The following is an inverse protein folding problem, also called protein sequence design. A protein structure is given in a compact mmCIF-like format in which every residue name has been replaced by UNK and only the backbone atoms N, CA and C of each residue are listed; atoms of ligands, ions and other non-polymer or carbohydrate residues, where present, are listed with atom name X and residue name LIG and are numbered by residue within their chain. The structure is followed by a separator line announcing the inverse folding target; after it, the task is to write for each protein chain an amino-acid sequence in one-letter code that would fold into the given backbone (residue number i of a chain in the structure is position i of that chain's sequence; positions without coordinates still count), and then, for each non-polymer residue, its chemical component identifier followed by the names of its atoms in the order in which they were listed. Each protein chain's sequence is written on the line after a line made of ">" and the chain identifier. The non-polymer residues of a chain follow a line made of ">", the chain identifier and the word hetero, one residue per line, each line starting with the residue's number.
data_IF_540155563344
#
_entry.id   IF_540155563344
#
_cell.length_a   1.000
_cell.length_b   1.000
_cell.length_c   1.000
_cell.angle_alpha   90.00
_cell.angle_beta   90.00
_cell.angle_gamma   90.00
#
_symmetry.space_group_name_H-M   'P 1'
#
loop_
_entity.id
_entity.type
_entity.pdbx_description
1 polymer ?
#
# COMPACT_ATOMS: atom_id res chain seq x y z
N UNK A 1 22.70 23.32 19.89
CA UNK A 1 23.78 22.94 18.57
C UNK A 1 24.28 21.70 18.43
N UNK A 2 23.10 21.50 17.88
CA UNK A 2 23.58 19.86 17.00
C UNK A 2 24.80 19.91 15.59
N UNK A 3 25.41 19.37 15.78
CA UNK A 3 26.83 18.92 15.20
C UNK A 3 26.37 18.94 13.91
N UNK A 4 27.19 19.81 12.84
CA UNK A 4 27.45 19.68 11.70
C UNK A 4 27.56 18.28 10.89
N UNK A 5 26.75 16.93 11.39
CA UNK A 5 26.51 15.82 10.52
C UNK A 5 25.89 16.33 8.95
N UNK A 6 25.84 16.60 8.14
CA UNK A 6 25.60 16.05 6.78
C UNK A 6 23.87 15.65 6.63
N UNK A 7 23.52 15.99 6.51
CA UNK A 7 22.22 15.03 6.22
C UNK A 7 21.64 14.26 5.49
N UNK A 8 21.42 12.87 6.35
CA UNK A 8 21.21 11.18 5.97
C UNK A 8 21.01 11.65 4.59
N UNK A 9 22.29 10.94 3.46
CA UNK A 9 21.26 10.60 1.83
C UNK A 9 21.38 9.39 1.84
N UNK A 10 20.37 9.32 0.51
CA UNK A 10 20.21 8.00 -0.19
C UNK A 10 21.65 7.13 -0.71
N UNK A 11 22.31 5.98 -0.57
CA UNK A 11 23.46 6.08 -0.75
C UNK A 11 23.56 5.39 -2.53
N UNK A 12 22.57 5.27 -3.16
CA UNK A 12 22.21 4.79 -4.53
C UNK A 12 21.04 6.01 -5.08
N UNK A 13 20.99 5.84 -6.25
CA UNK A 13 19.73 6.10 -7.26
C UNK A 13 18.73 5.25 -7.01
N UNK A 14 19.10 4.06 -7.37
CA UNK A 14 18.29 2.81 -7.43
C UNK A 14 17.83 2.86 -5.72
N UNK A 15 18.43 2.80 -4.47
CA UNK A 15 17.95 2.86 -3.20
C UNK A 15 16.87 4.29 -3.21
N UNK A 16 17.23 5.47 -3.29
CA UNK A 16 15.76 6.22 -3.89
C UNK A 16 14.27 5.73 -4.21
N UNK A 17 14.44 5.37 -5.82
CA UNK A 17 13.34 4.87 -6.36
C UNK A 17 12.79 4.16 -5.65
N UNK A 18 13.61 2.61 -5.28
CA UNK A 18 12.89 1.55 -4.80
C UNK A 18 12.30 1.83 -3.41
N UNK A 19 12.80 2.72 -2.57
CA UNK A 19 11.91 3.26 -1.73
C UNK A 19 10.79 4.12 -1.78
N UNK A 20 11.27 4.81 -2.95
CA UNK A 20 9.81 5.89 -3.13
C UNK A 20 8.21 5.06 -3.91
N UNK A 21 8.83 3.75 -4.33
CA UNK A 21 8.24 2.56 -5.08
C UNK A 21 7.34 2.43 -3.99
N UNK A 22 8.07 1.23 -2.88
CA UNK A 22 8.14 1.00 -1.78
C UNK A 22 6.66 1.88 -0.78
N UNK A 23 7.11 3.17 -0.86
CA UNK A 23 6.25 3.99 0.07
C UNK A 23 4.73 3.86 -1.21
N UNK A 24 4.94 3.96 -2.31
CA UNK A 24 3.43 4.05 -2.99
C UNK A 24 2.99 2.33 -2.90
N UNK A 25 3.57 1.60 -3.41
CA UNK A 25 3.44 0.14 -3.50
C UNK A 25 2.77 -0.08 -2.06
N UNK A 26 1.62 -0.55 -1.85
CA UNK A 26 1.15 -0.76 -0.71
C UNK A 26 -0.09 -1.98 -0.64
N UNK A 27 -0.44 -2.89 0.21
CA UNK A 27 -1.80 -3.49 0.36
C UNK A 27 -2.87 -3.20 -1.09
N UNK A 28 -3.27 -1.77 -0.61
CA UNK A 28 -4.31 -1.21 -1.50
C UNK A 28 -3.93 -1.55 -3.17
N UNK A 29 -2.19 -1.28 -3.92
CA UNK A 29 -2.37 -2.01 -4.75
C UNK A 29 -3.07 -3.64 -4.94
N UNK A 30 -2.60 -4.66 -4.05
CA UNK A 30 -3.02 -5.71 -4.45
C UNK A 30 -4.29 -6.22 -4.17
N UNK A 31 -4.92 -5.57 -3.30
CA UNK A 31 -6.38 -6.20 -3.36
C UNK A 31 -7.78 -4.97 -3.51
N UNK A 32 -7.07 -3.52 -3.82
CA UNK A 32 -8.16 -2.02 -3.79
C UNK A 32 -8.14 -2.14 -5.45
N UNK A 33 -7.22 -1.76 -5.95
CA UNK A 33 -7.11 -1.83 -7.73
C UNK A 33 -8.03 -2.96 -8.45
N UNK A 34 -7.47 -3.85 -7.89
CA UNK A 34 -8.72 -5.65 -8.73
C UNK A 34 -9.86 -4.75 -8.57
N UNK A 35 -10.30 -4.38 -7.34
CA UNK A 35 -11.51 -4.56 -7.00
C UNK A 35 -12.31 -3.39 -7.45
N UNK A 36 -11.59 -2.35 -7.52
CA UNK A 36 -11.91 -0.82 -8.48
C UNK A 36 -12.03 -1.03 -10.13
N UNK A 37 -11.44 -1.59 -10.42
CA UNK A 37 -11.01 -1.89 -11.73
C UNK A 37 -12.55 -2.91 -11.93
N UNK A 38 -12.76 -3.85 -11.70
CA UNK A 38 -13.53 -4.71 -12.08
C UNK A 38 -15.12 -3.76 -11.78
N UNK A 39 -15.52 -3.31 -10.55
CA UNK A 39 -16.54 -2.50 -10.50
C UNK A 39 -16.68 -1.64 -10.97
N UNK A 40 -15.71 -0.93 -11.79
CA UNK A 40 -15.61 0.21 -12.53
C UNK A 40 -15.47 0.23 -14.15
N UNK A 41 -16.06 -1.43 -14.68
CA UNK A 41 -15.75 -1.84 -15.81
C UNK A 41 -14.77 -2.12 -16.66
N UNK A 42 -13.51 -2.30 -15.83
CA UNK A 42 -12.04 -3.53 -16.21
C UNK A 42 -11.29 -2.05 -16.76
N UNK A 43 -11.47 -2.37 -18.13
CA UNK A 43 -10.45 -1.26 -19.08
C UNK A 43 -11.42 0.24 -19.16
N UNK A 44 -12.28 0.28 -18.90
CA UNK A 44 -12.85 1.64 -18.62
C UNK A 44 -12.25 2.56 -17.82
N UNK A 45 -12.41 1.76 -16.56
CA UNK A 45 -11.67 2.50 -15.46
C UNK A 45 -10.12 2.61 -15.19
N UNK A 46 -9.33 2.08 -15.91
CA UNK A 46 -8.01 1.60 -16.60
C UNK A 46 -7.36 2.68 -17.27
N UNK A 47 -8.23 3.04 -18.67
CA UNK A 47 -8.11 4.49 -19.25
C UNK A 47 -7.83 6.02 -18.05
N UNK A 48 -9.35 5.93 -17.16
CA UNK A 48 -9.10 6.98 -16.32
C UNK A 48 -8.33 7.37 -15.27
N UNK A 49 -7.65 5.77 -15.16
CA UNK A 49 -6.83 5.85 -13.78
C UNK A 49 -5.30 6.29 -14.51
N UNK A 50 -4.66 5.70 -15.87
CA UNK A 50 -3.70 6.16 -16.35
C UNK A 50 -3.96 7.69 -16.75
N UNK A 51 -4.61 7.78 -17.12
CA UNK A 51 -5.14 9.18 -17.46
C UNK A 51 -4.54 10.52 -16.28
N UNK A 52 -4.97 9.94 -15.22
CA UNK A 52 -4.86 10.59 -14.19
C UNK A 52 -3.80 10.55 -13.55
N UNK A 53 -2.69 9.26 -13.59
CA UNK A 53 -1.46 9.43 -13.44
C UNK A 53 -0.99 10.28 -14.15
N UNK A 54 -0.66 10.75 -15.59
CA UNK A 54 0.46 11.31 -16.11
C UNK A 54 -0.46 13.09 -15.99
N UNK A 55 -1.83 13.04 -15.86
CA UNK A 55 -2.44 14.51 -15.49
C UNK A 55 -2.49 15.34 -13.93
N UNK A 56 -2.38 14.20 -13.22
CA UNK A 56 -2.41 14.43 -11.88
C UNK A 56 -1.06 13.95 -11.00
N UNK A 57 -0.88 13.06 -10.50
CA UNK A 57 -0.52 11.85 -9.66
C UNK A 57 1.08 12.63 -10.06
N UNK A 58 1.88 12.25 -11.64
CA UNK A 58 3.32 12.37 -11.92
C UNK A 58 3.55 14.15 -11.67
N UNK A 59 2.76 15.00 -12.16
CA UNK A 59 2.76 16.50 -12.04
C UNK A 59 2.95 16.51 -10.18
N UNK A 60 2.07 16.19 -9.71
CA UNK A 60 1.85 16.65 -8.05
C UNK A 60 3.03 16.21 -7.70
N UNK A 61 3.70 14.63 -7.55
CA UNK A 61 4.65 13.41 -7.39
C UNK A 61 6.13 14.83 -7.72
N UNK A 62 5.73 15.31 -8.91
CA UNK A 62 7.30 16.26 -9.39
C UNK A 62 7.16 17.29 -8.38
N UNK A 63 6.45 18.26 -8.15
CA UNK A 63 5.87 19.15 -7.22
C UNK A 63 6.53 18.79 -5.73
N UNK A 64 6.07 17.89 -5.84
CA UNK A 64 6.65 17.30 -3.54
C UNK A 64 7.80 16.92 -3.59
N UNK A 65 8.69 16.09 -5.05
CA UNK A 65 9.82 16.28 -5.31
C UNK A 65 10.87 17.40 -5.01
N UNK A 66 10.20 18.23 -5.86
CA UNK A 66 10.70 19.41 -6.00
C UNK A 66 10.99 20.24 -4.79
N UNK A 67 9.97 20.37 -3.64
CA UNK A 67 9.78 21.30 -2.54
C UNK A 67 10.31 20.09 -1.70
N UNK A 68 10.31 19.39 -1.19
CA UNK A 68 11.17 17.96 -0.40
C UNK A 68 12.84 18.99 -0.23
N UNK A 69 13.28 18.28 -1.99
CA UNK A 69 14.33 18.32 -2.39
C UNK A 69 15.25 19.46 -2.36
N UNK A 70 14.41 21.12 -2.52
CA UNK A 70 14.85 22.05 -2.16
C UNK A 70 14.89 22.78 -1.09
N UNK A 71 13.82 23.03 0.08
CA UNK A 71 13.79 22.83 1.76
C UNK A 71 14.48 21.95 2.76
N UNK A 72 14.65 20.69 2.11
CA UNK A 72 15.22 19.65 2.83
C UNK A 72 15.04 19.52 4.19
N UNK A 73 13.59 19.95 4.64
CA UNK A 73 12.57 19.43 5.46
C UNK A 73 11.66 18.82 5.16
N UNK A 74 10.80 17.95 5.87
CA UNK A 74 9.33 17.45 6.00
C UNK A 74 8.50 18.43 5.56
N UNK A 75 6.99 17.68 5.62
CA UNK A 75 5.93 18.74 5.15
C UNK A 75 6.04 20.45 5.58
N UNK A 76 5.71 20.04 7.19
CA UNK A 76 5.38 21.32 8.04
C UNK A 76 6.66 22.07 7.72
N UNK A 77 7.99 21.95 7.80
CA UNK A 77 9.17 22.93 7.75
C UNK A 77 8.95 23.19 5.90
N UNK A 78 8.73 22.16 4.95
CA UNK A 78 8.81 22.97 3.63
C UNK A 78 7.84 23.48 3.17
N UNK A 79 6.26 23.30 3.67
CA UNK A 79 5.40 24.14 3.53
C UNK A 79 5.53 25.70 3.81
N UNK A 80 6.31 26.09 5.14
CA UNK A 80 6.33 26.93 6.04
C UNK A 80 7.72 27.89 5.27
N UNK A 81 8.01 27.25 4.34
CA UNK A 81 9.80 27.96 3.70
C UNK A 81 9.35 28.20 2.42
N UNK A 82 8.67 27.43 1.44
CA UNK A 82 8.12 27.45 0.68
C UNK A 82 6.68 28.26 0.08
N UNK A 83 5.27 28.12 0.84
CA UNK A 83 4.40 29.13 0.61
C UNK A 83 4.22 30.18 1.51
N UNK A 84 4.97 30.02 2.89
CA UNK A 84 5.37 31.51 3.81
C UNK A 84 4.86 30.88 5.14
N UNK A 85 4.87 31.29 6.33
CA UNK A 85 4.53 31.27 7.80
C UNK A 85 3.23 30.71 7.85
N UNK A 86 1.96 31.22 7.04
CA UNK A 86 0.92 31.66 7.21
C UNK A 86 0.21 30.41 6.71
N UNK A 87 1.02 29.59 5.91
CA UNK A 87 0.74 28.32 5.50
C UNK A 87 1.11 26.99 6.00
N UNK A 88 2.26 27.08 7.12
CA UNK A 88 2.21 25.86 7.96
C UNK A 88 1.54 24.96 8.22
N UNK A 89 0.58 25.06 8.16
CA UNK A 89 -1.00 24.60 8.69
C UNK A 89 -0.98 23.45 7.86
N UNK A 90 -0.47 24.27 6.06
CA UNK A 90 -1.24 23.14 5.30
C UNK A 90 -0.08 21.66 5.38
N UNK A 91 1.40 21.49 5.67
CA UNK A 91 2.60 20.97 5.94
C UNK A 91 1.93 20.44 7.32
N UNK A 92 1.35 20.60 8.44
CA UNK A 92 1.18 20.29 9.64
C UNK A 92 -0.27 19.51 9.38
N UNK A 93 -0.64 19.79 8.22
CA UNK A 93 -2.23 18.63 8.11
C UNK A 93 -1.74 17.82 7.56
N UNK A 94 -0.95 17.91 6.32
CA UNK A 94 -0.20 16.48 5.62
C UNK A 94 0.43 15.30 6.45
N UNK A 95 0.70 16.01 7.26
CA UNK A 95 1.81 15.53 8.27
C UNK A 95 0.52 14.36 9.29
N UNK A 96 -0.47 15.38 9.55
CA UNK A 96 -1.15 14.72 10.55
C UNK A 96 -2.44 13.69 9.29
N UNK A 97 -2.46 13.67 8.19
CA UNK A 97 -3.29 12.88 7.89
C UNK A 97 -2.67 12.10 7.28
N UNK A 98 -1.32 11.92 6.95
CA UNK A 98 -0.64 10.48 6.66
C UNK A 98 -0.22 9.79 7.97
N UNK A 99 0.05 10.13 9.13
CA UNK A 99 -0.03 9.67 10.60
C UNK A 99 -1.27 8.94 11.02
N UNK A 100 -2.03 9.80 10.62
CA UNK A 100 -4.02 8.95 10.91
C UNK A 100 -3.93 8.09 9.64
N UNK A 101 -3.55 8.17 8.88
CA UNK A 101 -3.79 7.00 8.07
C UNK A 101 -2.71 5.67 8.40
N UNK A 102 -2.21 5.84 9.48
CA UNK A 102 -0.84 5.08 9.55
C UNK A 102 -1.72 4.35 11.01
N UNK A 103 -2.57 4.78 11.64
CA UNK A 103 -3.39 4.35 12.94
C UNK A 103 -3.77 3.12 12.44
N UNK A 104 -4.72 3.16 11.74
CA UNK A 104 -5.84 2.08 10.80
C UNK A 104 -4.92 0.88 10.01
N UNK A 105 -3.93 1.73 9.29
CA UNK A 105 -2.80 0.98 8.16
C UNK A 105 -1.86 -0.06 8.97
N UNK A 106 -1.66 0.35 10.42
CA UNK A 106 -0.95 -1.27 11.11
C UNK A 106 -2.12 -2.09 11.44
N UNK A 107 -3.13 -1.56 11.86
CA UNK A 107 -4.19 -2.72 11.79
C UNK A 107 -4.06 -3.64 10.32
N UNK A 108 -4.39 -2.75 9.49
CA UNK A 108 -4.40 -3.88 7.97
C UNK A 108 -3.09 -4.87 7.96
N UNK A 109 -1.81 -4.09 7.76
CA UNK A 109 -0.53 -4.71 7.95
C UNK A 109 -0.79 -5.79 9.09
N UNK A 110 -0.73 -5.63 10.21
CA UNK A 110 -1.10 -6.94 11.04
C UNK A 110 -1.74 -7.96 10.51
N UNK A 111 -2.93 -7.64 9.73
CA UNK A 111 -3.70 -8.83 9.04
C UNK A 111 -3.13 -9.66 8.21
N UNK A 112 -1.93 -8.65 7.65
CA UNK A 112 -0.97 -9.45 6.25
C UNK A 112 -0.48 -10.54 7.25
N UNK A 113 0.45 -10.51 8.36
CA UNK A 113 1.31 -10.67 8.94
C UNK A 113 0.61 -12.14 9.71
N UNK A 114 -0.32 -11.79 9.95
CA UNK A 114 -1.20 -13.20 10.39
C UNK A 114 -1.59 -13.67 9.36
N UNK A 115 -2.44 -13.64 8.18
CA UNK A 115 -2.30 -14.74 7.07
C UNK A 115 -1.25 -14.60 6.46
N UNK A 116 0.03 -14.24 6.92
CA UNK A 116 1.04 -15.13 6.70
C UNK A 116 1.45 -16.43 7.00
N UNK A 117 1.05 -15.91 8.62
CA UNK A 117 0.85 -17.22 9.29
C UNK A 117 0.33 -18.44 9.47
N UNK A 118 -0.94 -18.13 8.85
CA UNK A 118 -1.82 -19.01 8.47
C UNK A 118 -2.00 -19.84 7.27
N UNK A 119 -1.19 -19.09 6.20
CA UNK A 119 -1.17 -20.01 4.99
C UNK A 119 0.63 -20.86 4.99
N UNK A 120 1.81 -20.63 6.11
CA UNK A 120 2.54 -21.16 5.99
C UNK A 120 2.87 -22.15 6.97
N UNK A 121 1.54 -21.89 7.97
CA UNK A 121 1.60 -23.23 9.02
C UNK A 121 0.91 -24.45 8.72
N UNK A 122 0.30 -24.05 7.62
CA UNK A 122 -0.81 -24.93 6.82
C UNK A 122 -2.30 -25.19 7.64
N UNK A 123 -2.69 -24.00 8.33
CA UNK A 123 -4.22 -23.98 9.14
C UNK A 123 -4.79 -23.37 7.83
N UNK A 124 -4.42 -22.82 7.18
CA UNK A 124 -5.79 -22.48 5.75
C UNK A 124 -5.88 -23.12 4.62
N UNK A 125 -5.02 -24.67 4.52
CA UNK A 125 -5.05 -25.99 4.00
C UNK A 125 -6.21 -26.41 4.29
N UNK A 126 -7.05 -26.50 5.63
CA UNK A 126 -7.92 -27.21 6.35
C UNK A 126 -9.13 -26.58 5.63
N UNK A 127 -9.39 -25.33 5.90
CA UNK A 127 -10.20 -24.44 5.21
C UNK A 127 -10.59 -24.40 3.94
N UNK A 128 -11.15 -25.42 2.96
CA UNK A 128 -11.00 -26.15 1.79
C UNK A 128 -12.60 -25.42 0.93
N UNK A 129 -13.37 -24.39 1.39
CA UNK A 129 -14.51 -23.76 1.29
C UNK A 129 -14.51 -22.13 1.68
N UNK A 130 -15.07 -21.41 0.92
CA UNK A 130 -15.71 -19.94 1.53
C UNK A 130 -16.28 -19.86 2.73
N UNK A 131 -17.13 -20.66 3.25
CA UNK A 131 -17.67 -21.09 5.02
C UNK A 131 -16.46 -21.07 6.00
N UNK A 132 -15.28 -22.00 5.62
CA UNK A 132 -14.44 -22.19 6.28
C UNK A 132 -13.23 -20.94 6.16
N UNK A 133 -13.38 -19.86 5.70
CA UNK A 133 -12.44 -19.20 5.02
C UNK A 133 -13.23 -17.98 5.92
N UNK A 134 -14.16 -18.08 5.92
CA UNK A 134 -15.09 -17.05 6.30
C UNK A 134 -14.80 -17.01 7.99
N UNK A 135 -15.10 -18.46 8.48
CA UNK A 135 -15.16 -18.84 9.70
C UNK A 135 -13.94 -18.37 10.22
N UNK A 136 -12.34 -18.33 9.84
CA UNK A 136 -11.30 -18.43 10.18
C UNK A 136 -10.85 -16.58 9.84
N UNK A 137 -11.62 -15.96 9.08
CA UNK A 137 -11.05 -14.81 9.25
C UNK A 137 -11.91 -13.82 10.16
N UNK A 138 -13.68 -14.20 10.27
CA UNK A 138 -14.65 -13.78 11.75
C UNK A 138 -13.81 -14.30 13.16
N UNK A 139 -13.11 -15.42 13.31
CA UNK A 139 -12.35 -15.98 13.93
C UNK A 139 -11.53 -14.74 14.95
N UNK A 140 -10.61 -14.50 13.69
CA UNK A 140 -9.51 -13.55 13.52
C UNK A 140 -9.79 -12.12 14.59
N UNK A 141 -10.95 -11.77 13.23
CA UNK A 141 -11.23 -10.75 13.12
C UNK A 141 -11.95 -10.07 14.69
N UNK A 142 -12.75 -11.21 15.43
CA UNK A 142 -13.69 -11.26 16.30
C UNK A 142 -12.46 -10.79 17.69
N UNK A 143 -11.66 -11.47 17.76
CA UNK A 143 -10.32 -11.42 18.79
C UNK A 143 -9.41 -10.14 18.81
N UNK A 144 -9.93 -9.01 19.61
CA UNK A 144 -9.42 -7.70 19.66
C UNK A 144 -8.08 -8.15 20.20
N UNK A 145 -8.02 -9.11 21.53
CA UNK A 145 -6.65 -9.17 21.65
C UNK A 145 -5.55 -9.80 20.01
N UNK A 146 -6.27 -10.32 19.74
CA UNK A 146 -4.92 -11.49 18.40
C UNK A 146 -4.90 -10.27 17.47
N UNK A 147 -5.89 -9.34 17.16
CA UNK A 147 -5.90 -8.30 16.27
C UNK A 147 -4.76 -7.16 16.52
N UNK A 148 -4.82 -6.59 17.74
CA UNK A 148 -3.72 -5.69 18.82
C UNK A 148 -2.44 -6.41 18.88
N UNK A 149 -2.52 -8.32 19.10
CA UNK A 149 -0.45 -8.21 18.90
C UNK A 149 -0.28 -8.38 17.92
N UNK A 150 -0.96 -8.61 16.42
CA UNK A 150 -0.66 -8.27 15.37
C UNK A 150 -0.23 -6.64 14.77
N UNK A 151 -0.77 -6.18 15.46
CA UNK A 151 -0.72 -4.58 15.16
C UNK A 151 0.95 -4.39 15.68
N UNK A 152 0.83 -4.43 16.87
CA UNK A 152 2.11 -4.20 17.38
C UNK A 152 3.37 -5.01 16.74
N UNK A 153 3.12 -6.50 16.36
CA UNK A 153 4.16 -6.69 15.45
C UNK A 153 4.82 -6.08 14.60
N UNK A 154 3.31 -5.53 13.84
CA UNK A 154 3.43 -3.98 12.90
C UNK A 154 4.09 -2.81 13.05
N UNK A 155 3.68 -2.65 14.04
CA UNK A 155 4.32 -1.72 14.55
C UNK A 155 5.84 -1.62 14.79
N UNK A 156 6.06 -2.56 15.66
CA UNK A 156 7.33 -2.93 15.68
C UNK A 156 8.38 -3.04 15.01
N UNK A 157 8.15 -3.55 13.93
CA UNK A 157 8.87 -4.15 12.58
C UNK A 157 9.02 -2.51 11.60
N UNK A 158 7.88 -1.95 11.26
CA UNK A 158 8.17 -0.66 10.70
C UNK A 158 9.29 0.46 11.61
N UNK A 159 9.15 0.17 12.61
CA UNK A 159 9.77 1.24 13.87
C UNK A 159 11.41 0.82 13.73
N UNK A 160 11.36 -0.08 13.86
CA UNK A 160 13.04 -0.98 13.62
C UNK A 160 13.65 -0.33 12.42
N UNK A 161 13.02 -0.07 11.27
CA UNK A 161 12.90 0.10 10.05
C UNK A 161 13.66 1.35 10.20
N UNK A 162 12.48 2.30 10.43
CA UNK A 162 12.73 3.58 10.72
C UNK A 162 13.58 4.75 11.74
N UNK A 163 13.54 3.52 12.84
CA UNK A 163 15.09 3.56 13.74
C UNK A 163 16.44 3.96 13.33
N UNK A 164 17.10 2.69 12.14
CA UNK A 164 18.31 3.21 11.46
C UNK A 164 18.28 4.01 10.47
N UNK A 165 17.32 5.16 10.46
CA UNK A 165 17.28 6.08 9.39
C UNK A 165 17.24 5.64 8.03
N UNK A 166 17.67 6.40 7.11
CA UNK A 166 17.93 6.41 5.92
C UNK A 166 18.55 5.45 5.27
N UNK A 167 19.60 4.95 5.96
CA UNK A 167 20.12 3.96 5.26
C UNK A 167 19.16 2.54 6.03
N UNK A 168 18.56 2.16 6.52
CA UNK A 168 17.68 1.30 7.05
C UNK A 168 16.52 1.12 6.06
N UNK A 169 16.00 2.13 6.16
CA UNK A 169 14.75 2.23 4.83
C UNK A 169 15.45 2.11 3.58
N UNK A 170 16.24 2.64 3.11
CA UNK A 170 17.16 2.34 1.82
C UNK A 170 17.21 0.44 1.38
N UNK A 171 18.02 0.17 2.59
CA UNK A 171 18.18 -1.50 2.81
C UNK A 171 17.14 -2.15 2.61
N UNK A 172 15.86 -2.23 3.47
CA UNK A 172 14.99 -2.58 3.49
C UNK A 172 14.02 -2.95 2.43
N UNK A 173 14.00 -1.51 1.57
CA UNK A 173 13.21 -1.08 -0.01
C UNK A 173 14.46 -2.09 -0.89
N UNK A 174 15.54 -2.40 -1.08
CA UNK A 174 16.04 -2.86 -1.59
C UNK A 174 16.26 -4.21 -1.63
N UNK A 175 15.31 -4.80 -0.64
CA UNK A 175 15.24 -6.54 -0.32
C UNK A 175 13.51 -6.23 -0.93
N UNK A 176 12.63 -5.70 0.41
CA UNK A 176 11.48 -6.28 0.01
C UNK A 176 10.73 -5.74 -1.11
N UNK A 177 10.90 -4.74 -2.03
CA UNK A 177 10.16 -4.08 -3.27
C UNK A 177 10.90 -5.24 -4.44
N UNK A 178 11.78 -5.90 -4.52
CA UNK A 178 12.49 -6.65 -5.72
C UNK A 178 11.41 -8.02 -5.26
N UNK A 179 11.41 -8.45 -4.14
CA UNK A 179 10.93 -9.69 -3.69
C UNK A 179 9.53 -9.64 -3.83
N UNK A 180 8.95 -8.68 -3.50
CA UNK A 180 7.43 -8.58 -3.63
C UNK A 180 7.29 -8.31 -4.85
N UNK A 181 7.84 -7.84 -6.00
CA UNK A 181 7.55 -8.07 -7.70
C UNK A 181 7.85 -9.40 -7.92
N UNK A 182 8.89 -10.37 -7.75
CA UNK A 182 8.90 -11.25 -8.23
C UNK A 182 7.95 -12.04 -7.19
N UNK A 183 7.51 -12.11 -6.36
CA UNK A 183 6.41 -12.84 -5.46
C UNK A 183 5.21 -12.86 -6.12
N UNK A 184 4.57 -11.07 -6.89
CA UNK A 184 3.42 -11.10 -7.45
C UNK A 184 3.54 -11.62 -8.86
N UNK A 185 4.66 -11.64 -9.79
CA UNK A 185 5.14 -12.15 -10.91
C UNK A 185 4.70 -13.85 -10.99
N UNK A 186 5.31 -14.53 -9.70
CA UNK A 186 5.08 -15.83 -9.75
C UNK A 186 3.63 -16.38 -9.61
N UNK A 187 2.60 -15.75 -8.72
CA UNK A 187 1.83 -15.32 -8.52
C UNK A 187 1.01 -15.08 -9.64
N UNK A 188 0.92 -14.34 -10.45
CA UNK A 188 0.41 -13.78 -11.77
C UNK A 188 0.63 -14.67 -13.27
N UNK A 189 1.10 -15.65 -12.84
CA UNK A 189 1.48 -16.78 -13.77
C UNK A 189 0.59 -17.96 -13.46
N UNK A 190 0.47 -18.17 -12.37
CA UNK A 190 0.05 -19.43 -11.83
C UNK A 190 -1.17 -19.53 -12.35
N UNK A 191 -1.87 -18.58 -12.32
CA UNK A 191 -3.75 -19.07 -12.71
C UNK A 191 -3.55 -19.60 -14.41
N UNK A 192 -2.97 -19.17 -15.21
CA UNK A 192 -2.44 -19.73 -16.50
C UNK A 192 -1.59 -20.97 -16.99
N UNK A 193 -1.20 -21.53 -15.24
CA UNK A 193 -1.41 -22.80 -15.55
C UNK A 193 -2.17 -23.75 -15.29
N UNK A 194 -3.34 -23.12 -14.19
CA UNK A 194 -4.37 -23.88 -13.37
C UNK A 194 -5.34 -23.93 -14.56
N UNK A 195 -5.91 -22.91 -15.33
CA UNK A 195 -6.94 -22.77 -15.94
C UNK A 195 -6.68 -21.82 -17.15
N UNK A 196 -6.10 -22.01 -18.02
CA UNK A 196 -5.66 -20.76 -19.14
C UNK A 196 -6.77 -19.91 -19.81
N UNK A 197 -8.28 -21.24 -19.78
CA UNK A 197 -9.35 -20.33 -19.94
C UNK A 197 -10.38 -19.17 -19.05
N UNK A 198 -10.01 -19.61 -18.11
CA UNK A 198 -10.72 -19.15 -17.27
C UNK A 198 -9.61 -17.74 -16.74
N UNK A 199 -7.97 -18.08 -16.75
CA UNK A 199 -7.70 -16.77 -16.68
C UNK A 199 -7.78 -15.51 -17.75
N UNK A 200 -7.30 -16.16 -18.64
CA UNK A 200 -7.67 -15.70 -20.08
C UNK A 200 -9.23 -14.23 -19.93
N UNK A 201 -10.11 -15.01 -19.69
CA UNK A 201 -11.46 -14.16 -18.94
C UNK A 201 -11.18 -13.20 -18.01
N UNK A 202 -10.18 -13.42 -16.92
CA UNK A 202 -9.86 -12.09 -16.45
C UNK A 202 -9.12 -11.42 -16.72
N UNK A 203 -7.84 -11.72 -17.67
CA UNK A 203 -7.42 -10.28 -18.44
C UNK A 203 -8.52 -10.01 -19.35
N UNK A 204 -9.36 -10.33 -20.27
CA UNK A 204 -10.15 -9.58 -20.45
C UNK A 204 -11.64 -9.04 -19.91
N UNK A 205 -11.40 -9.27 -19.02
CA UNK A 205 -12.66 -8.04 -18.03
C UNK A 205 -11.33 -7.04 -17.51
N UNK A 206 -9.91 -7.31 -17.11
CA UNK A 206 -9.40 -6.07 -16.89
C UNK A 206 -9.12 -4.87 -17.65
N UNK A 207 -8.34 -5.90 -19.14
CA UNK A 207 -8.47 -5.20 -20.32
C UNK A 207 -9.00 -4.10 -21.06
N UNK A 208 -10.52 -5.34 -21.28
CA UNK A 208 -11.10 -5.16 -22.51
C UNK A 208 -12.35 -3.60 -21.97
N UNK A 209 -12.25 -2.67 -22.61
CA UNK A 209 -12.67 -1.57 -21.96
C UNK A 209 -14.50 -1.86 -21.88
N UNK A 210 -15.29 -1.42 -20.79
CA UNK A 210 -16.92 -1.77 -21.09
C UNK A 210 -17.41 -0.58 -21.37
N UNK A 211 -17.73 -0.10 -22.25
CA UNK A 211 -18.29 1.15 -23.22
C UNK A 211 -19.05 1.96 -22.21
N UNK A 212 -19.89 1.31 -21.50
CA UNK A 212 -20.94 1.66 -20.76
C UNK A 212 -20.79 2.76 -19.55
N UNK A 213 -19.33 2.08 -18.81
CA UNK A 213 -18.53 2.77 -17.51
C UNK A 213 -18.00 4.06 -18.02
N UNK A 214 -17.79 4.34 -19.29
CA UNK A 214 -16.97 5.35 -19.99
C UNK A 214 -17.99 6.64 -19.47
N UNK A 215 -19.44 6.76 -19.71
CA UNK A 215 -20.38 7.56 -19.73
C UNK A 215 -20.66 7.69 -18.24
N UNK A 216 -20.58 6.93 -17.44
CA UNK A 216 -20.40 6.91 -15.93
C UNK A 216 -19.73 8.26 -15.58
N UNK A 217 -19.80 9.18 -14.73
CA UNK A 217 -19.18 9.97 -14.18
C UNK A 217 -18.33 9.32 -12.34
N UNK A 218 -18.89 8.42 -12.19
CA UNK A 218 -18.55 7.88 -10.91
C UNK A 218 -16.75 7.05 -11.34
N UNK A 219 -17.53 6.20 -12.34
CA UNK A 219 -15.64 5.50 -12.79
C UNK A 219 -14.90 6.38 -12.86
N UNK A 220 -14.60 7.56 -13.43
CA UNK A 220 -13.72 8.33 -13.42
C UNK A 220 -13.21 9.33 -12.21
N UNK A 221 -14.12 9.60 -11.26
CA UNK A 221 -13.75 9.75 -9.50
C UNK A 221 -13.26 8.76 -8.91
N UNK A 222 -13.92 7.18 -9.37
CA UNK A 222 -13.12 6.54 -8.73
C UNK A 222 -11.55 6.11 -8.86
N UNK A 223 -11.23 6.57 -10.60
CA UNK A 223 -9.99 6.27 -11.37
C UNK A 223 -8.82 7.51 -10.36
N UNK A 224 -9.47 8.53 -10.69
CA UNK A 224 -8.87 9.45 -10.07
C UNK A 224 -8.21 9.04 -8.54
N UNK A 225 -9.36 9.03 -7.85
CA UNK A 225 -9.11 8.78 -6.00
C UNK A 225 -8.41 7.53 -6.07
N UNK A 226 -8.10 6.63 -6.60
CA UNK A 226 -7.12 5.24 -7.06
C UNK A 226 -5.83 5.76 -7.03
N UNK A 227 -5.81 6.48 -8.58
CA UNK A 227 -4.44 7.41 -8.67
C UNK A 227 -3.97 7.94 -7.78
N UNK A 228 -4.46 8.70 -6.82
CA UNK A 228 -3.97 9.75 -5.98
C UNK A 228 -3.42 9.03 -5.13
N UNK A 229 -3.95 8.64 -4.49
CA UNK A 229 -4.20 7.51 -3.31
C UNK A 229 -2.98 6.30 -3.57
N UNK A 230 -2.66 5.84 -4.64
CA UNK A 230 -1.96 4.98 -4.83
C UNK A 230 -0.54 5.58 -4.69
N UNK A 231 -0.49 6.64 -5.14
CA UNK A 231 0.78 7.40 -5.70
C UNK A 231 0.95 7.97 -4.26
N UNK A 232 0.33 8.22 -3.46
CA UNK A 232 0.58 8.84 -2.08
C UNK A 232 0.73 10.44 -2.44
N UNK A 233 -0.06 11.03 -4.08
CA UNK A 233 0.19 12.43 -4.82
C UNK A 233 -0.88 13.62 -3.78
N UNK A 234 -0.03 14.26 -3.24
CA UNK A 234 -0.23 15.26 -2.07
C UNK A 234 -0.38 14.63 -0.21
N UNK A 235 0.35 13.96 -0.43
CA UNK A 235 0.27 13.32 1.16
C UNK A 235 1.71 13.44 1.35
N UNK A 236 2.60 14.47 1.10
CA UNK A 236 3.62 14.89 1.45
C UNK A 236 4.72 13.94 1.46
N UNK A 237 4.80 12.38 1.03
CA UNK A 237 5.17 11.36 1.07
C UNK A 237 6.86 11.20 0.28
N UNK A 238 6.53 12.34 -1.26
CA UNK A 238 7.73 12.34 -1.78
C UNK A 238 8.21 13.99 -1.18
N UNK A 239 7.85 14.73 -0.41
CA UNK A 239 8.63 15.51 0.39
C UNK A 239 9.34 14.96 1.17
N UNK A 240 8.98 14.29 2.06
CA UNK A 240 9.33 13.37 3.23
C UNK A 240 10.49 12.96 2.78
N UNK A 241 10.79 11.66 1.69
CA UNK A 241 11.78 11.05 0.93
C UNK A 241 12.92 12.00 0.03
N UNK A 242 12.67 13.57 -0.12
CA UNK A 242 12.95 14.10 -1.09
C UNK A 242 14.42 14.53 -0.59
N UNK A 243 14.04 14.89 0.92
CA UNK A 243 14.75 15.70 2.15
C UNK A 243 16.36 14.62 2.31
N UNK A 244 16.06 13.73 1.84
CA UNK A 244 17.41 12.87 1.50
C UNK A 244 17.93 12.67 0.10
N UNK A 245 17.47 12.82 -1.08
CA UNK A 245 17.86 13.08 -1.82
C UNK A 245 19.42 13.30 -2.56
N UNK A 246 20.30 12.96 -3.37
CA UNK A 246 21.49 13.87 -3.67
C UNK A 246 21.38 14.73 -4.50
N UNK A 247 21.97 15.77 -4.46
CA UNK A 247 22.19 17.07 -5.32
C UNK A 247 22.28 16.95 -6.80
N UNK A 248 22.80 15.85 -7.42
CA UNK A 248 22.28 15.96 -8.49
C UNK A 248 21.09 14.77 -9.07
N UNK A 249 20.41 14.24 -8.02
CA UNK A 249 19.34 13.60 -8.60
C UNK A 249 17.95 14.01 -9.83
N UNK A 250 17.81 13.48 -10.24
CA UNK A 250 16.54 13.98 -11.60
C UNK A 250 15.05 13.76 -10.71
N UNK A 251 14.50 15.22 -10.00
CA UNK A 251 12.86 14.75 -10.03
C UNK A 251 12.17 14.91 -11.44
N UNK A 252 12.70 14.46 -12.53
CA UNK A 252 11.43 14.76 -13.39
C UNK A 252 11.60 12.93 -13.36
N UNK A 253 12.40 12.20 -13.60
CA UNK A 253 12.45 10.95 -13.92
C UNK A 253 12.36 9.99 -12.78
N UNK A 254 12.46 10.57 -11.14
CA UNK A 254 12.25 9.80 -10.01
C UNK A 254 10.85 9.93 -10.07
N UNK A 255 9.88 10.74 -10.10
CA UNK A 255 8.64 11.07 -10.26
C UNK A 255 7.88 9.98 -11.30
N UNK A 256 8.42 10.21 -12.61
CA UNK A 256 7.93 8.76 -13.50
C UNK A 256 7.94 7.27 -12.93
N UNK A 257 9.52 7.20 -12.49
CA UNK A 257 9.47 5.77 -12.30
C UNK A 257 8.70 5.87 -11.01
N UNK A 258 8.40 6.33 -9.76
CA UNK A 258 7.86 6.34 -8.80
C UNK A 258 6.24 5.69 -9.14
N UNK A 259 5.39 6.61 -9.99
CA UNK A 259 4.12 6.86 -10.65
C UNK A 259 4.09 5.12 -11.55
N UNK A 260 5.20 5.10 -12.32
CA UNK A 260 5.03 3.94 -13.19
C UNK A 260 5.19 2.73 -12.62
N UNK A 261 5.79 2.67 -11.66
CA UNK A 261 6.54 1.46 -10.73
C UNK A 261 5.56 0.98 -10.01
N UNK A 262 4.98 2.36 -9.46
CA UNK A 262 3.47 1.90 -8.89
C UNK A 262 2.41 1.11 -9.54
N UNK A 263 1.87 1.59 -10.33
CA UNK A 263 1.33 1.36 -11.04
C UNK A 263 1.55 0.19 -11.78
N UNK A 264 2.73 -0.01 -12.25
CA UNK A 264 2.99 -1.63 -13.13
C UNK A 264 2.93 -2.69 -11.67
N UNK A 265 2.94 -2.57 -10.00
CA UNK A 265 2.45 -3.15 -9.42
C UNK A 265 1.07 -3.75 -9.63
N UNK A 266 0.53 -2.65 -9.65
CA UNK A 266 -1.07 -2.84 -9.38
C UNK A 266 -1.68 -3.80 -10.59
N UNK A 267 -0.91 -4.02 -11.70
CA UNK A 267 -1.27 -3.94 -13.22
C UNK A 267 -0.85 -5.54 -13.28
N UNK A 268 0.44 -5.85 -12.18
CA UNK A 268 0.82 -7.66 -12.07
C UNK A 268 -0.43 -8.12 -10.96
N UNK A 269 -0.47 -7.23 -9.87
CA UNK A 269 -1.53 -7.85 -8.85
C UNK A 269 -2.73 -7.74 -9.34
N UNK A 270 -2.98 -6.88 -9.91
CA UNK A 270 -4.88 -7.02 -10.63
C UNK A 270 -5.01 -8.35 -12.14
N UNK A 271 -3.69 -8.77 -12.71
CA UNK A 271 -3.63 -9.51 -13.46
C UNK A 271 -3.77 -10.61 -12.43
N UNK A 272 -2.63 -11.19 -11.30
CA UNK A 272 -2.51 -12.10 -10.20
C UNK A 272 -4.40 -12.21 -9.45
N UNK A 273 -4.82 -11.29 -9.06
CA UNK A 273 -6.13 -11.44 -8.45
C UNK A 273 -7.30 -11.92 -9.33
N UNK A 274 -7.37 -10.97 -10.57
CA UNK A 274 -8.57 -11.37 -11.51
C UNK A 274 -8.10 -12.78 -12.26
N UNK A 275 -7.09 -12.71 -13.15
CA UNK A 275 -6.81 -13.98 -13.51
C UNK A 275 -7.03 -15.40 -12.71
N UNK A 276 -6.52 -15.26 -11.15
CA UNK A 276 -6.82 -16.12 -10.23
C UNK A 276 -7.88 -16.43 -9.99
N UNK A 277 -9.46 -14.98 -9.70
CA UNK A 277 -10.64 -15.63 -9.06
C UNK A 277 -10.85 -16.27 -10.76
N UNK A 278 -10.85 -15.79 -11.79
CA UNK A 278 -11.71 -16.45 -13.29
C UNK A 278 -11.44 -17.45 -13.35
N UNK A 279 -10.01 -18.09 -13.15
CA UNK A 279 -9.60 -19.73 -13.24
C UNK A 279 -9.87 -20.18 -11.96
N UNK A 280 -10.65 -20.06 -11.08
CA UNK A 280 -11.36 -20.68 -10.25
C UNK A 280 -12.67 -20.85 -10.43
N UNK A 281 -13.79 -19.87 -10.75
CA UNK A 281 -14.74 -19.65 -11.22
C UNK A 281 -15.30 -20.84 -12.29
N UNK A 282 -16.23 -21.79 -11.46
CA UNK A 282 -17.11 -22.02 -12.67
C UNK A 282 -17.94 -21.68 -13.96
N UNK A 283 -18.43 -19.80 -13.31
CA UNK A 283 -18.62 -18.83 -14.59
C UNK A 283 -18.19 -17.74 -14.39
N UNK A 284 -18.40 -17.11 -15.34
CA UNK A 284 -18.36 -15.52 -15.50
C UNK A 284 -18.40 -14.72 -14.07
N UNK A 285 -19.98 -15.63 -13.94
CA UNK A 285 -20.92 -14.61 -12.73
C UNK A 285 -20.71 -15.34 -11.73
N UNK A 286 -20.11 -16.03 -11.25
CA UNK A 286 -19.20 -16.46 -9.74
C UNK A 286 -17.61 -15.39 -9.84
N UNK A 287 -17.08 -15.60 -10.58
CA UNK A 287 -15.95 -14.51 -11.04
C UNK A 287 -16.27 -13.28 -10.57
N UNK A 288 -17.25 -12.60 -11.33
CA UNK A 288 -17.82 -11.13 -10.84
C UNK A 288 -18.54 -10.99 -9.45
N UNK A 289 -19.16 -12.04 -8.49
CA UNK A 289 -19.53 -12.60 -7.45
C UNK A 289 -18.12 -11.74 -6.65
N UNK A 290 -17.73 -12.56 -6.67
CA UNK A 290 -16.17 -12.94 -5.76
C UNK A 290 -15.40 -11.60 -5.73
N UNK A 291 -15.30 -10.83 -6.81
CA UNK A 291 -15.15 -9.50 -6.82
C UNK A 291 -15.54 -8.38 -6.52
N UNK A 292 -16.96 -8.29 -6.06
CA UNK A 292 -18.17 -7.73 -5.46
C UNK A 292 -18.07 -7.44 -4.02
N UNK A 293 -17.43 -8.72 -3.28
CA UNK A 293 -17.62 -8.99 -1.53
C UNK A 293 -16.87 -7.81 -1.19
N UNK A 294 -16.18 -6.82 -1.53
CA UNK A 294 -15.77 -6.23 -0.54
C UNK A 294 -13.37 -6.03 -0.75
N UNK A 295 -13.10 -5.65 0.06
CA UNK A 295 -11.42 -5.09 -0.09
C UNK A 295 -10.92 -5.92 0.49
N UNK A 296 -11.46 -6.47 2.05
CA UNK A 296 -10.74 -7.45 2.70
C UNK A 296 -11.26 -9.04 2.94
N UNK A 297 -12.69 -8.50 2.17
CA UNK A 297 -13.39 -9.88 1.98
C UNK A 297 -12.16 -10.84 0.21
N UNK A 298 -12.76 -9.97 -0.41
CA UNK A 298 -12.05 -10.68 -1.35
C UNK A 298 -10.44 -11.15 -0.94
N UNK A 299 -9.79 -10.79 -0.35
CA UNK A 299 -8.04 -11.10 0.00
C UNK A 299 -8.15 -12.26 0.97
N UNK A 300 -9.00 -11.59 1.99
CA UNK A 300 -8.78 -12.04 3.25
C UNK A 300 -9.71 -14.22 3.55
N UNK A 301 -10.43 -13.90 2.30
CA UNK A 301 -11.52 -15.05 2.60
C UNK A 301 -11.96 -15.48 1.27
N UNK A 302 -11.96 -14.82 -0.09
CA UNK A 302 -12.28 -15.55 -1.47
C UNK A 302 -10.57 -16.10 -1.62
N UNK A 303 -9.08 -15.11 -2.04
CA UNK A 303 -8.22 -15.98 -2.52
C UNK A 303 -7.81 -17.00 -1.21
N UNK A 304 -8.18 -16.79 -0.12
CA UNK A 304 -7.61 -17.81 1.39
C UNK A 304 -8.25 -19.01 0.56
N UNK A 305 -9.79 -19.07 0.29
CA UNK A 305 -10.72 -20.64 -0.17
C UNK A 305 -10.16 -20.71 -1.34
N UNK A 306 -9.34 -20.24 -1.89
CA UNK A 306 -9.00 -20.53 -3.29
C UNK A 306 -7.36 -21.14 -3.15
N UNK A 307 -6.36 -20.66 -2.12
CA UNK A 307 -5.48 -21.21 -1.79
C UNK A 307 -5.47 -22.50 -1.48
N UNK A 308 -6.53 -22.28 -0.68
CA UNK A 308 -6.62 -23.90 0.34
C UNK A 308 -7.33 -24.93 -1.00
N UNK A 309 -8.13 -24.89 -1.64
CA UNK A 309 -9.01 -25.28 -2.84
C UNK A 309 -7.55 -26.35 -3.40
N UNK A 310 -6.03 -25.48 -3.71
CA UNK A 310 -5.47 -26.09 -4.41
C UNK A 310 -4.27 -27.16 -3.86
N UNK A 311 -4.47 -27.25 -2.69
CA UNK A 311 -3.63 -28.24 -2.14
C UNK A 311 -2.74 -27.73 -1.87
N UNK A 312 -1.18 -28.85 -1.80
CA UNK A 312 0.11 -27.94 -1.50
C UNK A 312 0.30 -27.40 -2.40
N UNK A 313 0.07 -27.44 -3.90
CA UNK A 313 0.58 -26.22 -4.52
C UNK A 313 -0.17 -24.37 -3.79
N UNK A 314 -1.37 -24.78 -3.69
CA UNK A 314 -2.36 -23.73 -2.51
C UNK A 314 -1.47 -22.75 -1.28
N UNK A 315 -0.96 -24.23 -0.48
CA UNK A 315 -0.14 -23.87 0.54
C UNK A 315 0.76 -23.04 0.19
N UNK A 316 1.89 -23.08 -1.17
CA UNK A 316 3.55 -22.79 -1.06
C UNK A 316 2.58 -21.15 -1.65
N UNK A 317 1.76 -21.02 -2.57
CA UNK A 317 1.61 -19.82 -3.32
C UNK A 317 0.50 -18.89 -2.74
N UNK A 318 -0.21 -19.72 -1.51
CA UNK A 318 -0.77 -18.52 -0.55
C UNK A 318 0.46 -17.91 0.50
N UNK A 319 1.70 -18.94 0.59
CA UNK A 319 2.31 -18.36 1.65
C UNK A 319 3.14 -17.24 1.07
N UNK A 320 3.57 -17.30 -0.27
CA UNK A 320 4.25 -16.10 -1.34
C UNK A 320 3.31 -14.97 -1.10
N UNK A 321 2.08 -15.37 -1.26
CA UNK A 321 1.05 -13.80 -1.79
C UNK A 321 0.62 -13.31 -0.28
N UNK A 322 0.60 -14.22 0.41
CA UNK A 322 0.36 -13.08 1.90
C UNK A 322 2.11 -12.54 2.53
N UNK A 323 3.11 -13.27 2.20
CA UNK A 323 4.43 -12.83 2.23
C UNK A 323 4.71 -11.62 1.61
N UNK A 324 4.48 -11.47 0.17
CA UNK A 324 4.28 -10.74 -0.54
C UNK A 324 3.15 -9.50 -0.03
N UNK A 325 1.84 -9.42 0.76
CA UNK A 325 1.42 -8.75 0.96
C UNK A 325 1.90 -7.73 2.24
N UNK A 326 2.41 -9.22 2.63
CA UNK A 326 2.91 -7.94 4.02
C UNK A 326 3.97 -7.23 4.00
N UNK A 327 5.02 -7.47 2.87
CA UNK A 327 5.93 -6.68 2.44
C UNK A 327 5.49 -5.26 1.99
N UNK A 328 4.27 -5.56 1.15
CA UNK A 328 3.87 -4.43 0.50
C UNK A 328 3.45 -3.40 1.77
N UNK A 329 2.83 -4.18 2.92
CA UNK A 329 2.13 -3.41 3.92
C UNK A 329 3.24 -2.80 4.85
N UNK A 330 4.51 -3.79 5.14
CA UNK A 330 5.56 -3.00 5.70
C UNK A 330 6.56 -1.86 4.66
N UNK A 331 6.49 -1.93 3.79
CA UNK A 331 7.06 -0.64 3.12
C UNK A 331 6.55 0.44 3.40
N UNK A 332 5.09 0.51 2.51
CA UNK A 332 4.22 1.46 3.09
C UNK A 332 4.08 2.01 4.74
N UNK A 333 4.17 1.31 5.53
CA UNK A 333 4.06 1.69 6.54
C UNK A 333 4.79 2.74 7.31
N UNK A 334 6.69 1.82 7.08
CA UNK A 334 7.74 2.01 7.22
C UNK A 334 7.55 4.04 6.44
N UNK A 335 6.86 4.34 5.68
CA UNK A 335 7.09 5.59 4.94
C UNK A 335 5.66 6.48 5.64
N UNK A 336 4.79 5.77 5.86
CA UNK A 336 4.14 6.54 6.94
C UNK A 336 4.89 7.09 8.19
N UNK A 337 5.45 5.98 8.70
CA UNK A 337 5.99 6.23 10.43
C UNK A 337 7.26 7.29 9.99
N UNK A 338 7.98 7.08 8.85
CA UNK A 338 8.67 8.20 8.23
C UNK A 338 8.27 9.77 7.87
N UNK A 339 7.63 9.82 7.48
CA UNK A 339 6.50 11.30 6.87
C UNK A 339 6.28 11.95 8.47
N UNK A 340 5.60 11.58 9.53
CA UNK A 340 5.63 11.92 10.72
C UNK A 340 7.07 12.47 11.60
N UNK A 341 7.92 11.15 11.41
CA UNK A 341 9.28 11.23 12.45
C UNK A 341 10.31 12.59 11.99
N UNK A 342 10.20 12.64 10.17
CA UNK A 342 10.47 14.00 9.89
C UNK A 342 10.48 15.27 10.19
N UNK A 343 9.28 15.37 10.27
CA UNK A 343 8.69 16.63 10.98
C UNK A 343 9.14 17.20 12.56
N UNK A 344 9.25 16.02 13.52
CA UNK A 344 9.88 15.96 14.50
C UNK A 344 10.76 16.18 14.59
N UNK A 345 11.75 15.82 13.85
CA UNK A 345 13.30 16.15 13.68
C UNK A 345 13.83 16.96 13.16
N UNK A 346 13.04 17.61 12.46
CA UNK A 346 13.10 19.38 11.66
C UNK A 346 12.60 20.23 12.84
N UNK A 347 11.84 19.70 13.90
CA UNK A 347 11.15 20.82 15.11
C UNK A 347 12.53 20.67 16.33
N UNK A 348 13.76 19.59 15.95
CA UNK A 348 14.71 19.31 16.62
C UNK A 348 14.83 18.15 17.85
N UNK A 349 13.94 17.32 17.28
CA UNK A 349 14.15 15.74 18.38
C UNK A 349 14.85 14.92 18.14
N UNK A 350 15.71 14.45 18.67
CA UNK A 350 16.52 13.53 18.33
C UNK A 350 15.66 12.26 17.67
N UNK A 351 15.96 11.45 16.70
CA UNK A 351 15.59 10.77 15.53
C UNK A 351 15.30 9.55 16.87
N UNK A 352 15.82 8.63 17.40
CA UNK A 352 15.71 7.47 17.84
C UNK A 352 14.25 8.02 19.23
N UNK A 353 14.31 8.88 19.79
CA UNK A 353 13.05 9.19 20.58
C UNK A 353 11.82 9.64 19.68
N UNK A 354 12.04 10.48 18.69
CA UNK A 354 10.88 10.93 17.43
C UNK A 354 10.33 9.46 17.22
N UNK A 355 11.20 8.66 16.58
CA UNK A 355 10.46 7.81 16.38
C UNK A 355 9.74 6.89 17.59
N UNK A 356 10.61 6.70 18.91
CA UNK A 356 9.87 5.81 19.91
C UNK A 356 8.69 6.42 20.15
N UNK A 357 8.50 8.17 20.50
CA UNK A 357 7.34 8.43 20.83
C UNK A 357 6.19 8.13 19.60
N UNK A 358 6.46 8.53 18.74
CA UNK A 358 5.64 8.22 17.02
C UNK A 358 5.37 6.84 17.13
N UNK A 359 6.33 6.02 17.37
CA UNK A 359 5.83 4.17 17.67
C UNK A 359 4.81 4.38 18.04
N UNK A 360 4.89 4.54 19.58
CA UNK A 360 3.89 4.28 20.73
C UNK A 360 2.94 4.95 20.42
N UNK A 361 2.82 6.25 19.78
CA UNK A 361 1.34 6.88 20.16
C UNK A 361 0.37 6.34 18.76
N UNK A 362 1.51 5.63 17.44
CA UNK A 362 0.53 4.89 16.02
C UNK A 362 0.13 3.83 17.06
N UNK A 363 0.45 2.99 17.95
CA UNK A 363 0.23 1.75 18.43
C UNK A 363 -0.92 1.80 19.21
N UNK A 364 -0.80 2.85 20.20
CA UNK A 364 -1.97 3.12 21.25
C UNK A 364 -3.19 3.57 20.15
N UNK A 365 -3.32 4.89 19.04
CA UNK A 365 -4.04 5.47 18.34
C UNK A 365 -4.76 4.21 17.60
N UNK A 366 -4.04 3.03 17.51
CA UNK A 366 -4.03 2.45 16.43
C UNK A 366 -5.49 1.07 16.98
N UNK A 367 -5.71 1.13 17.99
CA UNK A 367 -5.80 0.19 19.29
C UNK A 367 -7.52 0.54 18.99
N UNK A 368 -8.33 1.53 19.07
CA UNK A 368 -9.33 1.51 18.65
C UNK A 368 -9.87 0.98 17.33
N UNK A 369 -9.11 1.15 16.06
CA UNK A 369 -9.63 0.24 14.96
C UNK A 369 -9.17 -1.12 14.66
N UNK A 370 -8.28 -1.52 15.72
CA UNK A 370 -8.17 -2.94 16.13
C UNK A 370 -9.37 -3.55 16.82
N UNK A 371 -9.81 -2.88 17.63
CA UNK A 371 -10.93 -3.67 18.33
C UNK A 371 -12.49 -3.47 17.94
N UNK A 372 -12.59 -2.80 16.50
CA UNK A 372 -13.91 -2.70 15.94
C UNK A 372 -13.94 -2.06 14.04
N UNK A 373 -13.99 -3.01 13.46
CA UNK A 373 -13.78 -2.72 12.08
C UNK A 373 -15.08 -1.46 11.63
N UNK A 374 -16.03 -1.39 11.94
CA UNK A 374 -16.77 -0.60 12.09
C UNK A 374 -15.91 0.91 12.37
N UNK A 375 -15.16 1.18 13.15
CA UNK A 375 -13.84 1.90 13.64
C UNK A 375 -13.08 2.23 12.43
N UNK A 376 -12.24 0.74 12.06
CA UNK A 376 -11.21 1.01 10.93
C UNK A 376 -11.53 1.46 9.52
N UNK A 377 -13.09 1.09 9.02
CA UNK A 377 -13.45 1.45 7.93
C UNK A 377 -13.86 3.20 7.83
N UNK A 378 -14.48 3.50 9.24
CA UNK A 378 -14.76 5.31 9.46
C UNK A 378 -13.44 5.92 9.13
N UNK A 379 -12.55 5.23 9.92
CA UNK A 379 -11.06 5.83 10.09
C UNK A 379 -10.12 5.95 8.19
N UNK A 380 -10.42 4.59 7.45
CA UNK A 380 -10.58 4.64 6.14
C UNK A 380 -11.01 5.53 4.95
N UNK A 381 -11.88 5.52 5.63
CA UNK A 381 -12.48 6.75 4.87
C UNK A 381 -12.11 8.20 5.26
N UNK A 382 -12.26 8.45 6.21
CA UNK A 382 -12.00 9.91 6.87
C UNK A 382 -10.83 10.19 6.36
N UNK A 383 -9.16 9.76 6.77
CA UNK A 383 -8.41 10.08 6.18
C UNK A 383 -8.19 9.75 4.97
N UNK A 384 -8.56 8.56 4.45
CA UNK A 384 -8.55 9.05 3.19
C UNK A 384 -9.09 9.91 1.99
N UNK A 385 -9.92 10.61 2.40
CA UNK A 385 -10.27 11.55 2.25
C UNK A 385 -9.78 12.95 2.48
N UNK A 386 -9.39 13.26 3.12
CA UNK A 386 -8.80 14.47 4.50
C UNK A 386 -7.27 15.13 3.20
N UNK A 387 -7.39 14.74 2.30
CA UNK A 387 -6.30 15.52 1.35
C UNK A 387 -7.03 15.40 0.15
#
# INVERSE_FOLDING_TARGET
>A
MADDQPPEQFSSRLGLILTTIGAAVGTGNIWRFPREAAANGGGAFMIGWLLFLFAWSIPLLMAEFAIGKKTRLGTVGAMRDMAGRNFTWLGIWMMWVGTAVGFYYAVVMGWTIRYFWIAISGDMSDATDTTQTQALWDNFISSPGEVVFFQLIAVAFSAFIVYNGISGIEKANMILIPCLVAFLIVAMIYPFILNPSGAILGLKFLFIPQGEYLFKGETWIRALTQSAWSTSAGFGMAITYAVAMRKKEDIGLNAFLTGLGNNAVSLIAGVAVLGTVFALSDSTAEGLEAVESGSSGLTFIHLTALFASMGTAGWVIGSIFFLAMSFAALTSMVSTLQGCVVNFVDMGWERKEAVRYISVAVAFAGIPAAISLEFLDNQDFVWGTGL
#
